data_IF_496979905587
#
_entry.id   IF_496979905587
#
_cell.length_a   1.000
_cell.length_b   1.000
_cell.length_c   1.000
_cell.angle_alpha   90.00
_cell.angle_beta   90.00
_cell.angle_gamma   90.00
#
_symmetry.space_group_name_H-M   'P 1'
#
loop_
_entity.id
_entity.type
_entity.pdbx_description
1 polymer ?
#
# COMPACT_ATOMS: atom_id res chain seq x y z
N UNK A 1 -26.16 25.59 -14.19
CA UNK A 1 -25.75 26.65 -13.43
C UNK A 1 -24.00 26.14 -13.42
N UNK A 2 -22.68 26.37 -13.94
CA UNK A 2 -21.26 26.17 -13.81
C UNK A 2 -21.04 27.11 -12.44
N UNK A 3 -21.03 26.31 -11.33
CA UNK A 3 -20.16 26.72 -9.88
C UNK A 3 -19.18 27.00 -10.64
N UNK A 4 -18.90 28.43 -10.52
CA UNK A 4 -17.51 29.10 -10.53
C UNK A 4 -17.02 29.43 -8.97
N UNK A 5 -16.56 28.01 -8.79
CA UNK A 5 -15.82 27.76 -7.59
C UNK A 5 -14.63 28.30 -7.14
N UNK A 6 -13.63 29.27 -6.66
CA UNK A 6 -12.68 29.22 -6.71
C UNK A 6 -12.05 27.81 -5.33
N UNK A 7 -11.86 27.18 -5.70
CA UNK A 7 -11.48 26.12 -4.26
C UNK A 7 -10.01 26.82 -3.52
N UNK A 8 -9.95 26.96 -2.23
CA UNK A 8 -9.29 27.59 -1.54
C UNK A 8 -8.39 26.17 -0.69
N UNK A 9 -7.16 26.04 -1.10
CA UNK A 9 -6.55 25.26 -0.36
C UNK A 9 -5.72 25.52 1.07
N UNK A 10 -6.20 24.81 2.26
CA UNK A 10 -5.94 24.86 3.51
C UNK A 10 -4.83 24.35 3.95
N UNK A 11 -3.94 24.38 5.08
CA UNK A 11 -2.98 23.19 5.08
C UNK A 11 -3.69 22.86 6.37
N UNK A 12 -3.74 21.36 6.49
CA UNK A 12 -4.53 20.27 7.70
C UNK A 12 -3.47 19.79 8.51
N UNK A 13 -3.75 19.37 9.58
CA UNK A 13 -3.06 18.00 10.64
C UNK A 13 -3.17 16.88 9.37
N UNK A 14 -2.36 15.85 9.51
CA UNK A 14 -2.77 14.54 9.14
C UNK A 14 -2.64 14.07 10.68
N UNK A 15 -1.40 13.68 10.74
CA UNK A 15 -1.50 13.15 12.51
C UNK A 15 -1.81 13.46 13.69
N UNK A 16 -0.87 15.17 13.44
CA UNK A 16 -1.73 15.82 14.58
C UNK A 16 -3.08 16.85 14.09
N UNK A 17 -3.59 16.24 13.31
CA UNK A 17 -5.34 16.97 12.44
C UNK A 17 -6.21 16.60 13.72
N UNK A 18 -7.32 17.71 13.63
CA UNK A 18 -8.52 17.67 14.73
C UNK A 18 -9.65 16.47 13.72
N UNK A 19 -10.20 16.09 14.56
CA UNK A 19 -11.43 15.35 13.66
C UNK A 19 -11.99 15.71 12.57
N UNK A 20 -12.65 17.34 12.34
CA UNK A 20 -12.53 18.19 11.74
C UNK A 20 -12.08 18.00 10.29
N UNK A 21 -10.60 18.19 10.49
CA UNK A 21 -9.86 18.07 9.67
C UNK A 21 -9.50 16.81 8.61
N UNK A 22 -9.60 16.05 9.19
CA UNK A 22 -9.53 14.10 9.14
C UNK A 22 -10.64 13.66 8.45
N UNK A 23 -11.88 14.52 8.86
CA UNK A 23 -12.93 14.40 8.30
C UNK A 23 -12.98 14.87 7.27
N UNK A 24 -12.60 15.89 6.44
CA UNK A 24 -12.67 16.45 5.52
C UNK A 24 -11.44 16.08 4.53
N UNK A 25 -10.46 15.60 4.74
CA UNK A 25 -9.98 14.68 4.33
C UNK A 25 -10.07 13.15 3.64
N UNK A 26 -11.08 12.70 4.35
CA UNK A 26 -11.93 11.16 4.34
C UNK A 26 -12.80 11.42 3.52
N UNK A 27 -13.38 12.46 3.55
CA UNK A 27 -14.45 12.95 2.67
C UNK A 27 -14.39 12.98 1.29
N UNK A 28 -13.31 13.37 0.71
CA UNK A 28 -12.77 13.79 -0.45
C UNK A 28 -11.99 12.14 -0.96
N UNK A 29 -11.12 10.99 -0.23
CA UNK A 29 -10.47 10.51 -0.28
C UNK A 29 -11.43 9.28 -0.89
N UNK A 30 -12.05 9.17 0.13
CA UNK A 30 -13.23 7.80 -0.07
C UNK A 30 -14.19 7.80 -1.18
N UNK A 31 -14.74 8.53 -1.69
CA UNK A 31 -15.09 8.78 -2.97
C UNK A 31 -14.58 8.20 -4.50
N UNK A 32 -13.11 8.21 -3.87
CA UNK A 32 -12.05 8.60 -5.03
C UNK A 32 -11.35 7.42 -4.87
N UNK A 33 -11.27 6.81 -3.61
CA UNK A 33 -11.37 5.18 -3.73
C UNK A 33 -11.83 3.65 -4.15
N UNK A 34 -13.61 4.64 -4.45
CA UNK A 34 -14.15 3.62 -4.98
C UNK A 34 -14.12 4.11 -6.73
N UNK A 35 -13.36 5.61 -7.41
CA UNK A 35 -13.60 5.35 -8.22
C UNK A 35 -12.26 4.79 -8.94
N UNK A 36 -11.19 4.57 -8.40
CA UNK A 36 -10.22 3.76 -8.37
C UNK A 36 -10.38 2.40 -8.44
N UNK A 37 -11.18 1.95 -8.37
CA UNK A 37 -11.73 0.66 -8.11
C UNK A 37 -13.05 -0.06 -7.18
N UNK A 38 -14.48 -0.33 -7.99
CA UNK A 38 -15.73 -1.16 -7.52
C UNK A 38 -15.34 -2.10 -6.69
N UNK A 39 -14.03 -2.55 -5.96
CA UNK A 39 -14.10 -3.22 -5.12
C UNK A 39 -13.13 -2.59 -3.88
N UNK A 40 -12.71 -1.31 -4.43
CA UNK A 40 -12.28 -0.77 -2.90
C UNK A 40 -13.31 -0.25 -2.02
N UNK A 41 -13.69 -0.96 -0.99
CA UNK A 41 -14.02 -0.51 0.06
C UNK A 41 -13.45 1.21 0.44
N UNK A 42 -13.74 2.40 0.90
CA UNK A 42 -13.13 3.31 1.65
C UNK A 42 -13.37 2.79 3.09
N UNK A 43 -12.14 3.00 3.57
CA UNK A 43 -11.80 2.91 5.03
C UNK A 43 -12.89 4.01 5.68
N UNK A 44 -13.53 3.04 6.68
CA UNK A 44 -14.69 3.68 7.49
C UNK A 44 -13.57 5.20 8.31
N UNK A 45 -14.70 5.74 8.39
CA UNK A 45 -14.31 7.41 9.26
C UNK A 45 -13.07 6.73 10.52
N UNK A 46 -13.90 6.16 11.66
CA UNK A 46 -13.38 6.26 12.57
C UNK A 46 -11.72 5.39 12.55
N UNK A 47 -11.97 4.67 11.77
CA UNK A 47 -10.69 3.75 11.15
C UNK A 47 -9.52 4.49 10.55
N UNK A 48 -10.20 5.21 9.93
CA UNK A 48 -9.19 5.94 9.30
C UNK A 48 -8.95 7.44 10.10
N UNK A 49 -9.41 7.64 11.22
CA UNK A 49 -8.85 8.83 12.28
C UNK A 49 -7.99 8.02 13.18
N UNK A 50 -8.05 6.80 13.40
CA UNK A 50 -7.13 6.18 14.13
C UNK A 50 -6.32 5.45 13.76
N UNK A 51 -5.97 5.32 12.23
CA UNK A 51 -4.49 4.93 11.59
C UNK A 51 -3.99 6.24 11.28
N UNK A 52 -4.25 7.21 11.09
CA UNK A 52 -3.74 8.79 10.92
C UNK A 52 -3.00 9.22 12.11
N UNK A 53 -3.66 9.47 13.44
CA UNK A 53 -3.26 9.24 14.68
C UNK A 53 -2.40 8.36 15.18
N UNK A 54 -2.07 7.47 14.95
CA UNK A 54 -1.02 6.20 14.97
C UNK A 54 0.02 5.93 14.19
N UNK A 55 0.20 7.05 12.82
CA UNK A 55 0.96 6.99 11.94
C UNK A 55 1.96 6.38 12.69
N UNK A 56 3.42 5.39 11.83
CA UNK A 56 4.60 5.21 12.61
C UNK A 56 5.52 6.75 12.78
N UNK A 57 6.27 6.52 13.68
CA UNK A 57 7.50 7.92 14.11
C UNK A 57 7.96 8.25 12.93
N UNK A 58 8.23 7.45 12.47
CA UNK A 58 9.42 8.03 11.15
C UNK A 58 8.79 8.12 10.23
N UNK A 59 7.64 8.36 9.57
CA UNK A 59 7.00 9.53 8.99
C UNK A 59 6.81 10.58 9.34
N UNK A 60 7.47 11.86 8.33
CA UNK A 60 7.10 12.85 8.48
C UNK A 60 5.75 13.31 7.73
N UNK A 61 4.84 13.86 7.88
CA UNK A 61 3.34 14.09 7.14
C UNK A 61 3.09 15.67 7.24
N UNK A 62 2.53 16.14 5.80
CA UNK A 62 1.83 17.34 5.32
C UNK A 62 1.07 16.75 4.97
N UNK A 63 -0.63 17.83 4.84
CA UNK A 63 -1.52 17.20 4.40
C UNK A 63 -2.39 18.76 3.99
N UNK A 64 -3.19 18.64 2.98
CA UNK A 64 -3.66 19.69 2.93
C UNK A 64 -5.60 19.41 1.83
N UNK A 65 -6.61 20.34 2.20
CA UNK A 65 -7.39 20.70 1.61
C UNK A 65 -8.59 21.62 1.20
N UNK A 66 -8.66 21.28 -0.15
CA UNK A 66 -9.30 21.94 -1.01
C UNK A 66 -10.74 22.34 -0.85
N UNK A 67 -11.37 23.42 -0.54
CA UNK A 67 -12.58 23.68 -0.02
C UNK A 67 -13.05 24.20 -0.93
N UNK A 68 -14.03 24.27 -1.53
CA UNK A 68 -14.85 25.47 -2.42
C UNK A 68 -15.49 26.25 -1.68
N UNK A 69 -16.48 27.12 -3.01
CA UNK A 69 -16.93 28.25 -2.31
C UNK A 69 -17.78 27.84 -1.15
N UNK A 70 -18.68 27.31 -1.29
CA UNK A 70 -19.85 26.84 -0.29
C UNK A 70 -18.72 25.97 1.36
N UNK A 71 -17.80 25.97 1.49
CA UNK A 71 -16.73 24.93 2.38
C UNK A 71 -16.87 23.78 1.99
N UNK A 72 -17.64 22.95 0.85
CA UNK A 72 -17.44 21.64 0.64
C UNK A 72 -15.91 21.13 0.70
N UNK A 73 -15.30 20.40 1.19
CA UNK A 73 -14.23 19.51 0.91
C UNK A 73 -14.00 18.93 -0.10
N UNK A 74 -13.16 19.39 -1.40
CA UNK A 74 -13.00 18.62 -3.13
C UNK A 74 -12.21 18.58 -3.60
N UNK A 75 -11.39 18.74 -2.79
CA UNK A 75 -9.33 18.26 -2.99
C UNK A 75 -8.90 17.59 -1.97
N UNK A 76 -7.64 16.84 -1.95
CA UNK A 76 -6.93 16.36 -0.80
C UNK A 76 -5.57 16.33 -1.58
N UNK A 77 -4.65 16.94 -1.26
CA UNK A 77 -3.17 16.81 -1.28
C UNK A 77 -1.96 16.39 0.41
N UNK A 78 -1.66 15.40 0.08
CA UNK A 78 -0.88 14.18 1.16
C UNK A 78 0.58 14.88 0.42
N UNK A 79 1.90 14.61 1.10
CA UNK A 79 2.99 14.28 1.06
C UNK A 79 3.46 13.80 2.44
N UNK A 80 4.55 12.78 2.40
CA UNK A 80 4.99 12.41 3.80
C UNK A 80 6.40 11.44 3.01
N UNK A 81 7.04 11.92 3.89
CA UNK A 81 8.49 11.19 4.00
C UNK A 81 9.15 10.49 5.07
N UNK A 82 9.58 9.07 5.14
CA UNK A 82 10.18 8.44 5.68
C UNK A 82 11.93 8.90 6.50
N UNK A 83 11.64 9.28 7.46
CA UNK A 83 13.17 9.48 8.08
C UNK A 83 14.29 8.22 8.66
N UNK A 84 13.81 6.94 7.66
CA UNK A 84 14.27 6.28 7.85
C UNK A 84 14.67 5.84 6.68
N UNK A 85 14.19 6.33 5.41
CA UNK A 85 14.60 6.05 4.20
C UNK A 85 15.14 6.68 3.37
N UNK A 86 15.03 7.19 2.09
CA UNK A 86 15.87 7.97 0.95
C UNK A 86 15.81 9.56 1.62
N UNK A 87 16.81 9.85 1.77
CA UNK A 87 16.60 11.79 2.56
C UNK A 87 16.13 12.27 1.03
N UNK A 88 16.21 12.14 -0.37
CA UNK A 88 15.79 12.70 -1.02
C UNK A 88 14.40 12.70 -1.38
N UNK A 89 13.23 11.51 -1.18
CA UNK A 89 12.42 11.21 -1.80
C UNK A 89 11.18 11.76 -1.00
N UNK A 90 10.26 12.16 -1.06
CA UNK A 90 8.95 12.59 -1.03
C UNK A 90 7.91 11.92 -1.49
N UNK A 91 7.12 11.33 -0.98
CA UNK A 91 5.58 10.36 -1.57
C UNK A 91 4.75 11.23 -0.98
N UNK A 92 3.78 11.20 -2.83
CA UNK A 92 2.62 12.26 -2.66
C UNK A 92 1.61 11.62 -2.56
N UNK A 93 -0.08 12.31 -2.87
CA UNK A 93 -1.23 11.93 -3.52
C UNK A 93 -1.87 13.37 -3.79
N UNK A 94 -2.24 13.67 -4.75
CA UNK A 94 -3.41 14.25 -5.20
C UNK A 94 -4.25 13.92 -5.67
N UNK A 95 -5.50 14.06 -5.39
CA UNK A 95 -6.78 14.11 -4.98
C UNK A 95 -8.01 15.02 -5.48
N UNK A 96 -8.23 14.90 -6.80
CA UNK A 96 -9.33 15.66 -6.87
C UNK A 96 -10.29 15.19 -7.33
N UNK A 97 -11.87 15.21 -6.68
CA UNK A 97 -13.04 14.92 -6.55
C UNK A 97 -13.83 15.02 -8.55
N UNK A 98 -14.33 14.44 -9.71
CA UNK A 98 -14.56 14.45 -10.56
C UNK A 98 -15.19 15.63 -11.42
N UNK A 99 -15.96 16.25 -10.38
CA UNK A 99 -16.65 17.35 -10.44
C UNK A 99 -16.23 18.69 -11.01
N UNK A 100 -15.17 18.38 -9.46
CA UNK A 100 -13.89 19.67 -9.68
C UNK A 100 -12.92 19.51 -10.30
N UNK A 101 -11.99 18.40 -11.25
CA UNK A 101 -11.41 18.23 -12.51
C UNK A 101 -11.04 19.51 -13.38
N UNK A 102 -9.90 19.58 -14.15
CA UNK A 102 -9.81 20.92 -15.02
C UNK A 102 -9.86 21.84 -14.78
N UNK A 103 -10.11 22.11 -13.70
CA UNK A 103 -9.73 23.42 -13.10
C UNK A 103 -8.69 23.88 -11.69
N UNK A 104 -7.88 23.41 -12.46
CA UNK A 104 -6.85 24.26 -12.34
C UNK A 104 -6.18 23.43 -10.57
N UNK A 105 -7.46 22.55 -9.95
CA UNK A 105 -7.13 22.35 -8.73
C UNK A 105 -5.85 21.20 -8.09
N UNK A 106 -5.51 20.45 -9.11
CA UNK A 106 -4.39 19.28 -9.21
C UNK A 106 -2.90 19.91 -9.08
N UNK A 107 -2.99 21.03 -10.08
CA UNK A 107 -1.81 22.36 -9.89
C UNK A 107 -1.17 22.70 -9.12
N UNK A 108 -2.25 23.53 -8.37
CA UNK A 108 -2.61 24.18 -6.99
C UNK A 108 -1.80 23.09 -5.81
N UNK A 109 -2.67 22.58 -5.75
CA UNK A 109 -1.90 20.81 -4.59
C UNK A 109 -0.37 20.71 -5.25
N UNK A 110 -0.01 20.06 -6.59
CA UNK A 110 1.12 19.72 -6.89
C UNK A 110 2.45 20.81 -6.50
N UNK A 111 1.75 22.28 -7.13
CA UNK A 111 2.61 23.49 -6.25
C UNK A 111 3.14 23.50 -4.99
N UNK A 112 1.78 23.56 -4.50
CA UNK A 112 2.21 23.47 -3.06
C UNK A 112 3.05 22.28 -2.44
N UNK A 113 2.69 21.00 -2.93
CA UNK A 113 3.67 20.03 -2.14
C UNK A 113 4.70 19.87 -3.09
N UNK A 114 5.56 20.42 -4.16
CA UNK A 114 6.91 20.62 -4.53
C UNK A 114 7.34 21.61 -3.75
N UNK A 115 6.73 22.82 -3.31
CA UNK A 115 7.03 23.59 -2.53
C UNK A 115 7.68 23.53 -0.84
N UNK A 116 6.65 22.39 -0.23
CA UNK A 116 6.93 21.53 0.68
C UNK A 116 8.12 20.76 0.44
N UNK A 117 8.11 19.70 -0.49
CA UNK A 117 9.04 18.96 -0.36
C UNK A 117 10.02 19.87 -0.83
N UNK A 118 11.01 20.84 -1.45
CA UNK A 118 12.01 21.69 -1.33
C UNK A 118 12.34 22.24 0.02
N UNK A 119 11.17 22.62 0.76
CA UNK A 119 11.64 23.13 1.87
C UNK A 119 11.50 22.14 3.05
N UNK A 120 11.39 21.05 2.91
CA UNK A 120 12.04 19.74 3.56
C UNK A 120 13.46 19.02 2.99
N UNK A 121 14.32 19.77 2.15
CA UNK A 121 15.44 19.71 1.53
C UNK A 121 15.46 17.96 0.95
N UNK A 122 14.60 17.62 0.31
CA UNK A 122 14.28 16.81 -0.59
C UNK A 122 13.68 17.35 -1.88
N UNK A 123 14.11 16.73 -3.36
CA UNK A 123 13.63 16.33 -4.32
C UNK A 123 12.98 16.02 -5.35
N UNK A 124 12.74 14.85 -5.03
CA UNK A 124 11.83 13.58 -5.80
C UNK A 124 10.69 13.44 -4.79
N UNK A 125 9.44 13.62 -6.12
CA UNK A 125 8.29 13.51 -5.63
C UNK A 125 8.12 12.03 -6.19
N UNK A 126 7.34 11.12 -5.96
CA UNK A 126 6.93 9.63 -6.30
C UNK A 126 5.25 9.85 -5.93
N UNK A 127 4.77 9.64 -6.71
CA UNK A 127 3.28 8.90 -6.67
C UNK A 127 2.61 7.97 -7.58
N UNK A 128 0.96 7.72 -7.37
CA UNK A 128 0.56 6.72 -8.06
C UNK A 128 -0.47 7.52 -9.15
N UNK A 129 -0.91 6.27 -10.21
CA UNK A 129 -2.32 6.78 -10.63
C UNK A 129 -3.22 5.41 -11.07
N UNK A 130 -4.08 5.25 -11.25
CA UNK A 130 -4.74 4.07 -11.70
C UNK A 130 -5.33 4.06 -12.91
N UNK A 131 -5.63 3.35 -13.69
CA UNK A 131 -6.10 3.05 -14.93
C UNK A 131 -7.27 3.80 -15.32
N UNK A 132 -8.28 3.38 -14.05
CA UNK A 132 -9.61 3.35 -13.97
C UNK A 132 -9.98 4.86 -13.80
N UNK A 133 -9.29 5.77 -14.06
CA UNK A 133 -9.20 7.36 -13.50
C UNK A 133 -7.67 7.67 -14.58
N UNK A 134 -8.11 7.78 -15.80
CA UNK A 134 -7.14 8.11 -17.02
C UNK A 134 -6.96 9.61 -16.87
N UNK A 135 -7.23 10.28 -16.63
CA UNK A 135 -7.21 11.83 -16.28
C UNK A 135 -6.06 12.08 -15.30
N UNK A 136 -5.48 10.99 -14.13
CA UNK A 136 -4.40 10.91 -12.99
C UNK A 136 -3.38 10.59 -14.05
N UNK A 137 -3.07 9.95 -15.07
CA UNK A 137 -1.75 9.82 -16.11
C UNK A 137 -1.76 10.81 -16.28
N UNK A 138 -3.00 11.39 -17.29
CA UNK A 138 -2.88 12.68 -18.52
C UNK A 138 -2.47 13.85 -17.37
N UNK A 139 -2.68 13.57 -16.39
CA UNK A 139 -2.05 15.21 -15.02
C UNK A 139 -0.57 14.59 -15.39
N UNK A 140 -0.27 13.33 -15.11
CA UNK A 140 1.66 12.75 -14.41
C UNK A 140 2.49 13.37 -15.87
N UNK A 141 1.67 12.80 -17.25
CA UNK A 141 2.23 13.23 -18.54
C UNK A 141 2.19 14.33 -18.40
N UNK A 142 1.80 15.19 -18.53
CA UNK A 142 1.90 16.93 -18.58
C UNK A 142 2.03 17.50 -17.52
N UNK A 143 3.15 17.52 -16.88
CA UNK A 143 3.73 17.64 -16.01
C UNK A 143 5.07 17.29 -15.94
N UNK A 144 4.97 16.32 -17.07
CA UNK A 144 6.53 15.68 -17.21
C UNK A 144 7.16 14.50 -16.14
N UNK A 145 6.65 14.28 -15.74
CA UNK A 145 6.55 12.94 -14.82
C UNK A 145 6.94 11.84 -15.28
N UNK A 146 7.96 11.18 -14.82
CA UNK A 146 8.56 9.69 -15.68
C UNK A 146 7.94 8.49 -14.97
N UNK A 147 6.73 7.33 -15.76
CA UNK A 147 6.48 6.58 -15.04
C UNK A 147 7.68 5.65 -14.53
N UNK A 148 7.68 4.80 -13.55
CA UNK A 148 8.75 4.28 -13.16
C UNK A 148 8.84 3.16 -12.72
N UNK A 149 7.44 2.88 -12.36
CA UNK A 149 6.76 0.97 -12.58
C UNK A 149 5.72 1.26 -12.83
N UNK A 150 4.92 0.11 -13.04
CA UNK A 150 3.36 -0.74 -12.96
C UNK A 150 3.34 -1.77 -12.43
N UNK A 151 2.45 -1.59 -11.08
CA UNK A 151 1.76 -2.50 -10.63
C UNK A 151 0.34 -3.10 -10.87
N UNK A 152 0.25 -4.37 -11.36
CA UNK A 152 -0.95 -5.10 -11.19
C UNK A 152 -1.65 -5.71 -9.86
N UNK A 153 -3.01 -4.98 -9.45
CA UNK A 153 -3.83 -5.54 -8.52
C UNK A 153 -4.05 -6.37 -8.73
N UNK A 154 -4.53 -7.79 -8.26
CA UNK A 154 -4.96 -9.22 -8.97
C UNK A 154 -5.81 -9.08 -7.70
N UNK A 155 -6.65 -10.02 -8.42
CA UNK A 155 -7.56 -10.90 -7.04
C UNK A 155 -8.26 -12.17 -7.39
N UNK A 156 -8.34 -13.10 -6.33
CA UNK A 156 -8.68 -14.70 -5.91
C UNK A 156 -9.85 -14.85 -5.94
N UNK A 157 -10.48 -15.43 -6.38
CA UNK A 157 -12.32 -15.56 -5.86
C UNK A 157 -12.21 -16.84 -4.82
N UNK A 158 -12.44 -16.76 -3.73
CA UNK A 158 -12.44 -17.76 -2.94
C UNK A 158 -13.24 -19.66 -3.48
N UNK A 159 -14.34 -18.95 -3.97
CA UNK A 159 -14.95 -19.89 -4.49
C UNK A 159 -14.16 -21.12 -5.91
N UNK A 160 -13.56 -20.07 -6.71
CA UNK A 160 -12.50 -20.11 -7.79
C UNK A 160 -11.46 -21.27 -7.49
N UNK A 161 -11.13 -21.34 -6.37
CA UNK A 161 -9.87 -22.17 -5.89
C UNK A 161 -9.80 -23.80 -6.48
N UNK A 162 -8.70 -23.90 -7.02
CA UNK A 162 -8.67 -25.38 -7.14
C UNK A 162 -7.58 -26.13 -6.36
N UNK A 163 -8.65 -26.00 -4.59
CA UNK A 163 -8.45 -27.08 -3.30
C UNK A 163 -7.38 -28.18 -3.53
N UNK A 164 -7.67 -28.79 -4.55
CA UNK A 164 -6.30 -30.20 -4.72
C UNK A 164 -5.54 -29.65 -5.02
N UNK A 165 -5.26 -29.07 -5.71
CA UNK A 165 -3.91 -27.93 -6.13
C UNK A 165 -3.43 -27.80 -4.89
N UNK A 166 -3.73 -26.92 -3.89
CA UNK A 166 -3.65 -26.44 -2.71
C UNK A 166 -2.93 -27.36 -1.77
N UNK A 167 -3.83 -28.56 -1.90
CA UNK A 167 -3.56 -29.96 -0.87
C UNK A 167 -2.56 -30.49 -1.42
N UNK A 168 -2.17 -30.45 -2.99
CA UNK A 168 -0.84 -30.83 -2.69
C UNK A 168 0.31 -30.54 -3.08
N UNK A 169 -0.04 -28.86 -2.53
CA UNK A 169 1.02 -28.07 -2.51
C UNK A 169 1.39 -27.83 -1.01
N UNK A 170 0.77 -28.14 -0.39
CA UNK A 170 0.75 -28.30 0.99
C UNK A 170 1.40 -29.64 1.82
N UNK A 171 1.60 -30.99 0.72
CA UNK A 171 2.19 -31.90 0.98
C UNK A 171 3.54 -32.26 -0.20
N UNK A 172 3.04 -31.33 -1.11
CA UNK A 172 4.49 -31.96 -1.53
C UNK A 172 5.75 -31.04 -1.24
N UNK A 173 5.62 -29.42 -1.37
CA UNK A 173 6.62 -28.55 -0.74
C UNK A 173 7.41 -28.45 -0.12
N UNK A 174 7.10 -29.04 1.46
CA UNK A 174 7.39 -29.61 2.72
C UNK A 174 8.63 -30.99 2.46
N UNK A 175 8.07 -31.43 1.67
CA UNK A 175 8.89 -32.58 1.12
C UNK A 175 10.36 -32.39 0.36
N UNK A 176 10.35 -30.99 -0.61
CA UNK A 176 11.04 -30.79 -0.91
C UNK A 176 12.26 -29.36 0.02
N UNK A 177 11.45 -29.16 1.53
CA UNK A 177 12.31 -28.37 1.94
C UNK A 177 12.20 -28.81 3.62
N UNK A 178 12.82 -30.05 3.31
CA UNK A 178 13.19 -30.85 4.34
C UNK A 178 13.94 -29.96 5.58
N UNK A 179 12.68 -30.06 6.88
CA UNK A 179 13.25 -29.38 8.11
C UNK A 179 12.95 -27.67 8.50
N UNK A 180 12.48 -27.71 6.77
CA UNK A 180 11.66 -26.34 6.98
C UNK A 180 10.37 -26.35 7.92
N UNK A 181 10.06 -25.22 8.88
CA UNK A 181 8.40 -25.38 9.18
C UNK A 181 7.89 -23.92 8.89
N UNK A 182 6.57 -24.11 8.81
CA UNK A 182 5.78 -22.78 8.90
C UNK A 182 5.41 -22.60 10.48
N UNK A 183 5.32 -21.18 10.88
CA UNK A 183 5.27 -20.68 11.85
C UNK A 183 3.90 -19.75 12.18
N UNK A 184 2.85 -19.65 12.77
CA UNK A 184 1.73 -18.81 12.52
C UNK A 184 1.35 -18.22 13.63
N UNK A 185 1.28 -16.38 13.30
CA UNK A 185 1.12 -15.06 13.84
C UNK A 185 0.18 -14.78 13.87
N UNK A 186 -0.80 -14.57 14.97
CA UNK A 186 -2.04 -13.88 14.87
C UNK A 186 -2.13 -12.14 15.77
N UNK A 187 -2.14 -11.42 14.42
CA UNK A 187 -2.37 -9.91 15.56
C UNK A 187 -0.63 -9.20 14.91
N UNK A 188 -0.24 -8.35 16.21
CA UNK A 188 0.15 -7.99 16.66
C UNK A 188 1.58 -8.77 17.19
N UNK A 189 2.98 -8.77 16.60
CA UNK A 189 4.08 -9.51 16.91
C UNK A 189 4.39 -9.68 18.17
N UNK A 190 4.51 -10.78 18.91
CA UNK A 190 5.13 -10.93 20.31
C UNK A 190 6.67 -10.21 20.31
N UNK A 191 7.13 -9.44 21.30
CA UNK A 191 8.12 -8.73 21.24
C UNK A 191 9.74 -10.01 21.07
N UNK A 192 9.28 -11.11 21.08
CA UNK A 192 10.58 -12.23 20.92
C UNK A 192 10.45 -12.42 19.71
N UNK A 193 9.34 -11.96 18.55
CA UNK A 193 9.34 -12.05 17.19
C UNK A 193 9.52 -10.80 16.34
N UNK A 194 9.62 -9.83 17.08
CA UNK A 194 10.11 -8.22 16.33
C UNK A 194 10.75 -8.49 15.79
N UNK A 195 12.27 -8.91 15.74
CA UNK A 195 13.37 -9.21 14.83
C UNK A 195 13.58 -10.19 13.66
N UNK A 196 12.49 -11.17 14.02
CA UNK A 196 11.88 -11.88 12.61
C UNK A 196 11.04 -11.21 11.74
N UNK A 197 10.29 -10.48 12.34
CA UNK A 197 9.60 -9.38 11.98
C UNK A 197 10.61 -8.80 10.95
N UNK A 198 11.16 -7.78 11.33
CA UNK A 198 12.39 -6.47 10.76
C UNK A 198 13.16 -7.54 9.82
N UNK A 199 13.05 -8.74 9.90
CA UNK A 199 14.27 -9.77 8.75
C UNK A 199 12.94 -10.07 7.67
N UNK A 200 12.12 -10.29 7.93
CA UNK A 200 10.90 -10.47 6.92
C UNK A 200 10.70 -9.18 5.90
N UNK A 201 10.40 -7.92 6.84
CA UNK A 201 9.90 -6.68 5.83
C UNK A 201 11.61 -6.21 5.29
N UNK A 202 12.54 -6.42 5.69
CA UNK A 202 13.71 -6.51 4.76
C UNK A 202 14.20 -7.71 3.38
N UNK A 203 13.13 -8.66 3.49
CA UNK A 203 13.27 -9.61 2.52
C UNK A 203 12.15 -9.04 1.77
N UNK A 204 11.49 -8.30 2.06
CA UNK A 204 10.68 -7.71 0.89
C UNK A 204 11.39 -6.91 0.23
N UNK A 205 11.81 -6.25 0.55
CA UNK A 205 13.04 -5.13 0.04
C UNK A 205 13.86 -5.52 -1.13
N UNK A 206 14.06 -7.07 -1.16
CA UNK A 206 14.85 -7.52 -2.40
C UNK A 206 13.89 -7.85 -3.58
N UNK A 207 12.61 -6.84 -3.66
CA UNK A 207 11.51 -7.21 -4.35
C UNK A 207 12.46 -6.08 -5.85
N UNK A 208 11.65 -6.39 -6.98
CA UNK A 208 12.03 -5.73 -8.05
C UNK A 208 11.28 -4.21 -7.95
N UNK A 209 12.78 -2.99 -8.01
CA UNK A 209 12.40 -1.69 -8.00
C UNK A 209 11.84 -1.11 -8.97
N UNK A 210 12.50 -1.74 -10.13
CA UNK A 210 12.53 -1.17 -11.73
C UNK A 210 13.06 -0.01 -11.80
N UNK A 211 12.65 1.56 -12.76
CA UNK A 211 13.17 2.55 -12.49
C UNK A 211 12.49 3.21 -11.66
N UNK A 212 12.33 2.65 -10.28
CA UNK A 212 11.93 3.65 -8.61
C UNK A 212 13.63 3.98 -8.48
N UNK A 213 13.70 5.51 -8.35
CA UNK A 213 14.70 5.96 -7.53
C UNK A 213 14.58 6.17 -6.14
N UNK A 214 14.34 4.85 -5.42
CA UNK A 214 14.42 4.79 -4.20
C UNK A 214 15.09 3.60 -3.37
N UNK A 215 15.58 3.99 -2.40
CA UNK A 215 16.75 3.27 -1.59
C UNK A 215 16.13 2.14 -0.43
N UNK A 216 16.62 1.33 0.13
CA UNK A 216 16.10 0.37 1.10
C UNK A 216 15.85 1.21 2.20
N UNK A 217 14.57 1.13 3.18
CA UNK A 217 14.40 1.55 4.22
C UNK A 217 14.77 0.83 5.50
N UNK A 218 15.50 1.76 6.03
CA UNK A 218 15.57 0.72 7.48
C UNK A 218 14.76 0.47 8.83
N UNK A 219 14.11 -0.85 8.90
CA UNK A 219 13.15 -1.43 9.44
C UNK A 219 13.88 -1.57 10.94
N UNK A 220 13.28 -1.36 12.01
CA UNK A 220 14.09 -1.68 13.32
C UNK A 220 12.43 -2.22 14.04
N UNK A 221 12.77 -2.83 15.26
CA UNK A 221 12.00 -3.70 16.06
C UNK A 221 10.79 -2.94 16.54
N UNK A 222 11.27 -1.15 16.59
CA UNK A 222 10.07 -0.18 17.08
C UNK A 222 9.35 0.17 15.85
N UNK A 223 9.82 0.36 15.01
CA UNK A 223 8.98 0.50 13.64
C UNK A 223 7.87 -0.64 13.53
N UNK A 224 8.38 -2.02 13.80
CA UNK A 224 7.62 -2.66 13.47
C UNK A 224 6.17 -2.86 14.71
N UNK A 225 6.89 -2.25 16.46
CA UNK A 225 5.76 -2.41 17.24
C UNK A 225 5.26 -1.02 16.66
N UNK A 226 5.05 0.36 16.47
CA UNK A 226 4.30 1.26 15.86
C UNK A 226 3.75 1.24 15.38
N UNK A 227 3.95 0.07 13.52
CA UNK A 227 2.84 0.11 12.97
C UNK A 227 1.93 -1.13 13.37
N UNK A 228 1.85 -2.31 14.27
CA UNK A 228 1.30 -3.48 14.92
C UNK A 228 0.21 -2.44 15.72
N UNK A 229 0.66 -1.31 16.73
CA UNK A 229 -0.12 -0.13 17.50
C UNK A 229 -1.32 -0.17 15.87
N UNK A 230 -0.29 1.07 14.65
CA UNK A 230 -1.70 1.65 14.07
C UNK A 230 -2.61 0.54 13.61
N UNK A 231 -1.99 -0.53 13.10
CA UNK A 231 -3.15 -1.77 12.34
C UNK A 231 -4.36 -1.57 13.13
N UNK A 232 -3.68 -2.30 14.74
CA UNK A 232 -4.77 -2.93 16.16
C UNK A 232 -5.53 -1.36 15.87
N UNK A 233 -5.66 -0.49 16.76
CA UNK A 233 -6.22 1.06 16.57
C UNK A 233 -7.16 1.01 15.21
N UNK A 234 -6.55 0.09 14.41
CA UNK A 234 -7.42 0.66 12.94
C UNK A 234 -8.55 -0.31 13.11
N UNK A 235 -8.70 -1.09 14.29
CA UNK A 235 -9.13 -2.34 13.94
C UNK A 235 -9.00 -3.40 12.90
N UNK A 236 -7.91 -3.15 12.55
CA UNK A 236 -7.00 -4.43 11.88
C UNK A 236 -6.48 -5.06 12.01
N UNK A 237 -7.35 -6.54 11.65
CA UNK A 237 -6.44 -8.43 11.56
C UNK A 237 -5.33 -8.49 10.90
N UNK A 238 -4.55 -8.72 11.64
CA UNK A 238 -3.10 -9.23 10.42
C UNK A 238 -3.07 -10.71 10.95
N UNK A 239 -3.04 -11.66 9.82
CA UNK A 239 -1.92 -13.07 10.20
C UNK A 239 -0.94 -12.98 8.90
N UNK A 240 -0.22 -13.26 9.97
CA UNK A 240 1.21 -13.74 8.99
C UNK A 240 2.09 -15.11 9.86
N UNK A 241 2.33 -15.51 8.15
CA UNK A 241 3.17 -17.54 8.36
C UNK A 241 4.76 -16.71 8.02
N UNK A 242 5.40 -17.01 9.04
CA UNK A 242 6.78 -17.38 9.03
C UNK A 242 7.55 -18.61 8.40
N UNK A 243 8.67 -18.32 7.35
CA UNK A 243 8.97 -19.27 6.89
C UNK A 243 9.79 -20.04 7.80
N UNK A 244 10.71 -20.94 8.79
CA UNK A 244 11.82 -21.42 9.79
C UNK A 244 12.34 -22.24 8.63
N UNK A 245 13.88 -21.68 8.84
CA UNK A 245 14.72 -22.55 8.12
C UNK A 245 15.26 -24.25 9.01
N UNK A 246 16.32 -25.42 8.56
CA UNK A 246 16.62 -25.95 9.26
C UNK A 246 16.74 -25.50 10.98
N UNK A 247 17.87 -24.15 10.68
CA UNK A 247 17.95 -23.68 12.10
C UNK A 247 17.36 -22.62 13.22
N UNK A 248 16.32 -22.96 12.81
CA UNK A 248 15.30 -21.85 13.54
C UNK A 248 15.16 -20.77 12.86
N UNK A 249 15.85 -19.95 12.11
CA UNK A 249 16.02 -18.78 11.54
C UNK A 249 14.62 -18.62 10.47
N UNK A 250 14.45 -17.07 10.67
CA UNK A 250 13.30 -16.61 9.97
C UNK A 250 14.09 -15.93 8.51
N UNK A 251 13.58 -17.04 7.31
CA UNK A 251 13.70 -16.83 6.16
C UNK A 251 12.79 -15.94 4.77
N UNK A 252 11.57 -15.98 5.66
CA UNK A 252 10.66 -15.53 4.86
C UNK A 252 9.22 -15.86 5.26
N UNK A 253 8.04 -15.52 4.58
CA UNK A 253 6.81 -15.25 4.77
C UNK A 253 5.53 -15.04 3.69
N UNK A 254 4.64 -14.94 4.25
CA UNK A 254 3.25 -14.38 3.83
C UNK A 254 2.58 -13.71 4.73
N UNK A 255 1.78 -12.65 4.46
CA UNK A 255 0.86 -11.72 5.29
C UNK A 255 -0.23 -11.30 4.42
N UNK A 256 -1.28 -11.04 5.68
CA UNK A 256 -2.78 -10.83 5.35
C UNK A 256 -2.88 -10.17 5.91
N UNK A 257 -3.65 -8.80 5.95
CA UNK A 257 -4.82 -8.23 6.66
C UNK A 257 -5.86 -7.81 5.96
N UNK A 258 -6.58 -7.94 7.23
CA UNK A 258 -8.39 -7.67 7.47
C UNK A 258 -8.52 -6.63 7.92
N UNK A 259 -9.22 -5.44 6.90
CA UNK A 259 -10.37 -4.37 7.67
C UNK A 259 -11.79 -4.43 7.97
N UNK A 260 -11.26 -3.90 8.85
CA UNK A 260 -12.94 -3.73 9.52
C UNK A 260 -13.72 -2.97 8.42
N UNK A 261 -15.39 -4.02 8.13
CA UNK A 261 -16.33 -3.05 7.78
C UNK A 261 -16.19 -3.98 6.09
N UNK A 262 -15.03 -4.49 5.81
CA UNK A 262 -14.78 -5.32 4.68
C UNK A 262 -14.15 -6.80 4.85
N UNK A 263 -14.79 -7.48 5.73
CA UNK A 263 -14.14 -9.06 6.05
C UNK A 263 -14.88 -9.63 4.71
N UNK A 264 -15.42 -9.69 3.56
CA UNK A 264 -15.12 -9.73 2.32
C UNK A 264 -13.65 -10.04 1.31
N UNK A 265 -12.77 -9.00 1.38
CA UNK A 265 -12.21 -9.08 0.84
C UNK A 265 -10.50 -8.70 1.97
N UNK A 266 -10.42 -9.67 1.73
CA UNK A 266 -8.43 -9.58 2.32
C UNK A 266 -7.56 -9.07 2.00
N UNK A 267 -6.80 -8.55 2.52
CA UNK A 267 -5.38 -8.37 1.41
C UNK A 267 -3.76 -8.57 1.86
N UNK A 268 -3.97 -9.02 0.59
CA UNK A 268 -2.22 -9.96 0.59
C UNK A 268 -1.02 -8.87 1.22
N UNK A 269 -0.43 -8.97 2.03
CA UNK A 269 0.31 -7.97 2.08
C UNK A 269 1.63 -9.00 1.45
N UNK A 270 2.80 -8.47 2.04
CA UNK A 270 3.78 -9.08 2.48
C UNK A 270 3.80 -10.87 1.76
N UNK A 271 4.76 -11.46 0.91
CA UNK A 271 4.91 -12.65 0.62
C UNK A 271 6.53 -12.51 -0.46
N UNK A 272 7.16 -12.98 0.54
CA UNK A 272 8.70 -13.32 -0.16
C UNK A 272 9.86 -13.97 1.02
N UNK A 273 10.81 -14.68 -0.16
CA UNK A 273 11.75 -15.90 1.02
C UNK A 273 13.11 -15.07 0.70
N UNK A 274 13.92 -15.20 1.45
CA UNK A 274 15.26 -14.67 1.30
C UNK A 274 16.10 -15.39 0.43
N UNK A 275 17.09 -14.42 -0.30
CA UNK A 275 17.59 -15.27 -1.64
C UNK A 275 18.00 -16.62 -1.76
N UNK A 276 18.51 -16.79 -0.42
CA UNK A 276 19.63 -18.29 -0.26
C UNK A 276 18.64 -19.08 -0.21
N UNK A 277 17.04 -18.70 -0.09
CA UNK A 277 16.29 -20.00 0.39
C UNK A 277 14.96 -20.10 -0.27
N UNK A 278 15.48 -19.64 -2.27
CA UNK A 278 14.31 -19.60 -3.02
C UNK A 278 14.91 -21.14 -3.72
N UNK A 279 13.62 -21.10 -4.66
CA UNK A 279 13.48 -22.17 -5.59
C UNK A 279 12.90 -23.98 -4.83
N UNK A 280 13.25 -23.34 -3.39
CA UNK A 280 12.23 -24.73 -2.68
C UNK A 280 11.22 -24.72 -2.82
N UNK A 281 10.10 -23.71 -3.06
CA UNK A 281 8.36 -24.04 -3.05
C UNK A 281 8.37 -23.22 -1.70
N UNK A 282 8.94 -22.69 -1.23
CA UNK A 282 8.42 -22.03 0.48
C UNK A 282 7.64 -21.37 -0.02
N UNK A 283 7.56 -19.95 -0.72
CA UNK A 283 6.66 -19.46 -0.80
C UNK A 283 4.81 -19.73 -1.69
N UNK A 284 5.05 -20.95 -2.36
CA UNK A 284 3.72 -21.27 -2.46
C UNK A 284 3.61 -22.18 -1.07
N UNK A 285 4.16 -22.72 -0.42
CA UNK A 285 3.66 -23.38 0.43
C UNK A 285 3.34 -22.34 1.47
N UNK A 286 3.83 -21.44 1.93
CA UNK A 286 3.52 -20.50 2.66
C UNK A 286 1.86 -19.87 2.49
N UNK A 287 1.91 -19.26 0.98
CA UNK A 287 0.82 -19.12 0.86
C UNK A 287 -0.26 -20.14 0.42
N UNK A 288 -0.04 -21.51 0.28
CA UNK A 288 -1.15 -22.06 0.09
C UNK A 288 -1.82 -22.53 1.89
N UNK A 289 -0.58 -22.56 2.93
CA UNK A 289 -1.35 -22.66 4.33
C UNK A 289 -2.23 -21.15 4.58
N UNK A 290 -1.94 -20.27 4.21
CA UNK A 290 -2.59 -18.88 4.36
C UNK A 290 -3.85 -18.66 3.94
N UNK A 291 -4.14 -19.78 2.30
CA UNK A 291 -4.84 -19.77 1.82
C UNK A 291 -6.24 -21.07 3.02
N UNK A 292 -5.77 -22.44 2.80
CA UNK A 292 -6.35 -23.23 3.76
C UNK A 292 -6.97 -22.21 4.95
N UNK A 293 -6.27 -21.90 5.80
CA UNK A 293 -6.61 -21.19 6.96
C UNK A 293 -7.37 -20.08 6.37
N UNK A 294 -7.25 -19.08 5.63
CA UNK A 294 -8.37 -18.07 5.55
C UNK A 294 -10.01 -18.97 5.18
N UNK A 295 -9.57 -19.91 4.68
CA UNK A 295 -11.02 -20.89 4.20
C UNK A 295 -11.45 -21.44 5.44
N UNK A 296 -10.85 -21.85 6.40
CA UNK A 296 -11.42 -22.42 7.62
C UNK A 296 -11.61 -21.73 9.10
N UNK A 297 -10.90 -20.63 8.77
CA UNK A 297 -10.75 -19.19 10.39
C UNK A 297 -12.13 -17.58 9.22
N UNK A 298 -11.99 -17.79 8.27
CA UNK A 298 -12.62 -16.66 7.65
C UNK A 298 -13.33 -17.03 6.77
N UNK A 299 -14.60 -17.32 7.16
CA UNK A 299 -15.77 -17.78 6.33
C UNK A 299 -16.78 -16.85 5.54
N UNK A 300 -16.23 -15.40 5.72
CA UNK A 300 -16.70 -14.46 5.43
C UNK A 300 -15.81 -13.67 3.86
N UNK A 301 -14.92 -14.29 3.94
CA UNK A 301 -13.81 -13.98 3.10
C UNK A 301 -14.28 -14.28 1.87
N UNK A 302 -14.38 -14.01 0.82
CA UNK A 302 -15.04 -14.07 -0.83
C UNK A 302 -13.49 -13.55 -2.17
N UNK A 303 -12.79 -12.59 -1.38
CA UNK A 303 -11.75 -12.51 -2.17
C UNK A 303 -10.37 -12.13 -1.93
N UNK A 304 -9.27 -13.13 -2.41
CA UNK A 304 -7.76 -12.31 -1.90
C UNK A 304 -7.32 -11.51 -2.89
N UNK A 305 -6.80 -9.97 -2.46
CA UNK A 305 -6.36 -9.26 -2.92
C UNK A 305 -4.77 -9.31 -3.06
N UNK A 306 -3.82 -8.72 -4.04
CA UNK A 306 -2.50 -8.77 -4.09
C UNK A 306 -2.23 -7.93 -5.23
N UNK A 307 -1.26 -6.96 -4.37
CA UNK A 307 -0.54 -5.83 -5.46
C UNK A 307 1.05 -6.77 -6.09
N UNK A 308 1.49 -6.27 -6.97
CA UNK A 308 2.54 -6.86 -7.64
C UNK A 308 3.39 -6.33 -8.85
N UNK A 309 4.29 -5.71 -8.88
CA UNK A 309 5.17 -5.13 -9.98
C UNK A 309 5.17 -6.29 -11.34
N UNK A 310 4.79 -5.66 -12.47
CA UNK A 310 4.63 -6.70 -13.15
C UNK A 310 6.34 -7.43 -13.78
N UNK A 311 7.24 -7.25 -13.00
CA UNK A 311 8.71 -7.48 -13.18
C UNK A 311 8.84 -8.50 -12.31
N UNK A 312 7.77 -8.63 -11.09
CA UNK A 312 8.32 -9.96 -10.44
C UNK A 312 7.64 -11.33 -10.84
N UNK A 313 8.29 -11.47 -12.13
CA UNK A 313 7.79 -12.83 -12.75
C UNK A 313 7.94 -13.92 -12.19
N UNK A 314 8.55 -14.37 -10.45
CA UNK A 314 8.23 -15.65 -9.68
C UNK A 314 7.18 -15.39 -9.03
N UNK A 315 6.54 -14.43 -8.15
CA UNK A 315 5.16 -14.38 -7.92
C UNK A 315 4.33 -14.08 -8.55
N UNK A 316 3.93 -13.59 -9.95
CA UNK A 316 3.29 -13.41 -10.85
C UNK A 316 2.87 -15.31 -11.28
N UNK A 317 3.71 -15.90 -11.25
CA UNK A 317 3.71 -17.23 -11.83
C UNK A 317 3.07 -17.76 -10.46
N UNK A 318 3.32 -17.67 -9.18
CA UNK A 318 2.63 -18.47 -8.19
C UNK A 318 0.98 -18.27 -8.02
N UNK A 319 0.84 -16.38 -7.90
CA UNK A 319 -0.58 -15.66 -8.19
C UNK A 319 -1.23 -16.37 -9.48
N UNK A 320 -0.88 -16.34 -10.58
CA UNK A 320 -1.41 -17.20 -12.06
C UNK A 320 -1.92 -18.81 -11.89
N UNK A 321 -0.86 -19.37 -10.78
CA UNK A 321 -1.09 -20.50 -10.94
C UNK A 321 -2.27 -20.73 -9.87
N UNK A 322 -2.65 -20.24 -8.85
CA UNK A 322 -3.36 -20.10 -8.07
C UNK A 322 -4.89 -19.39 -8.47
N UNK A 323 -4.79 -18.75 -9.64
CA UNK A 323 -5.84 -18.55 -10.51
C UNK A 323 -6.00 -16.86 -9.95
N UNK A 324 -5.34 -15.72 -9.57
CA UNK A 324 -5.05 -14.51 -9.81
C UNK A 324 -5.83 -13.79 -10.77
N UNK A 325 -6.62 -12.88 -11.05
CA UNK A 325 -6.57 -12.53 -12.19
C UNK A 325 -6.29 -11.13 -11.97
N UNK A 326 -6.26 -10.06 -13.28
CA UNK A 326 -5.41 -8.59 -13.00
C UNK A 326 -7.21 -8.35 -12.56
N UNK A 327 -7.44 -7.35 -11.53
CA UNK A 327 -8.61 -6.16 -11.86
C UNK A 327 -8.63 -4.69 -11.74
N UNK A 328 -7.20 -4.34 -11.69
CA UNK A 328 -6.75 -2.59 -12.42
C UNK A 328 -5.02 -2.95 -12.07
N UNK A 329 -4.63 -1.69 -12.99
CA UNK A 329 -3.00 -1.17 -13.21
C UNK A 329 -3.43 -0.16 -12.56
N UNK A 330 -1.53 -0.01 -11.49
CA UNK A 330 -1.45 1.28 -11.11
C UNK A 330 0.17 1.78 -11.62
N UNK A 331 0.17 2.72 -12.08
CA UNK A 331 1.70 3.14 -12.70
C UNK A 331 1.64 3.92 -11.17
N UNK A 332 3.31 3.70 -11.05
CA UNK A 332 4.08 5.36 -10.45
C UNK A 332 5.17 5.98 -10.88
N UNK A 333 4.91 6.78 -10.77
CA UNK A 333 5.42 7.84 -11.56
C UNK A 333 6.06 8.41 -10.31
N UNK A 334 7.59 9.61 -10.88
CA UNK A 334 8.33 10.16 -10.13
C UNK A 334 8.78 11.55 -11.08
N UNK A 335 9.29 12.81 -10.33
CA UNK A 335 10.05 13.52 -10.95
C UNK A 335 10.57 14.68 -10.08
N UNK A 336 11.37 15.29 -10.41
CA UNK A 336 12.36 16.56 -9.97
C UNK A 336 10.92 17.86 -9.41
N UNK A 337 11.00 18.19 -8.08
CA UNK A 337 9.98 18.81 -7.03
C UNK A 337 10.35 20.07 -8.10
N UNK A 338 11.80 20.69 -8.19
CA UNK A 338 12.03 22.36 -9.00
C UNK A 338 11.36 21.90 -10.57
N UNK A 339 11.37 20.61 -11.31
CA UNK A 339 10.97 20.54 -12.59
C UNK A 339 9.85 20.79 -13.07
N UNK A 340 9.12 19.64 -12.03
CA UNK A 340 7.20 19.60 -12.22
C UNK A 340 6.92 21.59 -11.71
N UNK A 341 7.37 21.92 -10.90
CA UNK A 341 7.03 23.11 -10.45
C UNK A 341 7.11 24.15 -11.95
N UNK A 342 8.27 23.97 -12.84
CA UNK A 342 8.40 24.72 -14.14
C UNK A 342 7.57 24.68 -15.07
N UNK A 343 7.29 23.06 -14.84
CA UNK A 343 6.01 22.70 -15.85
C UNK A 343 4.79 23.57 -15.76
N UNK A 344 4.27 24.53 -15.05
CA UNK A 344 3.41 25.50 -14.98
C UNK A 344 3.66 26.58 -14.85
N UNK A 345 4.64 27.40 -15.17
CA UNK A 345 5.61 28.94 -14.96
C UNK A 345 5.50 29.32 -16.31
#
# INVERSE_FOLDING_TARGET
MKASGVVEVLRVGFRAGTDEELTALHAVEAPIAMETGSDRMPQQLDAYLAFARNLPSQFDDHAWVGVSSDGTPVAAGFCWSNSAGDPHVMECDVLVRANFRRRGVAKRLLLTICDETVRDGRSLLTWSTYDAVPAGAAFARRVGARAARVNRTSALVIADIDWPMIERWLRAEPAKALGYRLEIIDGPFPEYLRVDAVTFHHIMQTAPKENLDVGDVLIDTHFVAELDRALAEAGRTRWTIFVRDPAGACVGGTEVVFAPGDLEIVRQQNTGIAPGHRGLGLAKWAKAAMLERIRDEGPEVRRVQADNAFSNAPMLAINDALGFRVIRTRTEWQGEATALRRAFG
#
